data_IF_522202095214
#
_entry.id   IF_522202095214
#
_cell.length_a   1.000
_cell.length_b   1.000
_cell.length_c   1.000
_cell.angle_alpha   90.00
_cell.angle_beta   90.00
_cell.angle_gamma   90.00
#
_symmetry.space_group_name_H-M   'P 1'
#
loop_
_entity.id
_entity.type
_entity.pdbx_description
1 polymer ?
#
# COMPACT_ATOMS: atom_id res chain seq x y z
N UNK A 1 -12.00 -21.95 -12.33
CA UNK A 1 -11.46 -21.14 -11.24
C UNK A 1 -9.97 -21.34 -10.69
N UNK A 2 -9.53 -20.07 -10.95
CA UNK A 2 -7.71 -20.16 -10.82
C UNK A 2 -7.57 -19.76 -9.05
N UNK A 3 -7.62 -20.62 -8.22
CA UNK A 3 -7.54 -20.03 -6.49
C UNK A 3 -6.41 -19.62 -5.98
N UNK A 4 -5.68 -19.38 -6.81
CA UNK A 4 -4.59 -18.25 -6.41
C UNK A 4 -5.03 -17.36 -6.53
N UNK A 5 -5.65 -16.55 -7.81
CA UNK A 5 -6.01 -15.32 -7.86
C UNK A 5 -7.06 -14.72 -7.06
N UNK A 6 -8.44 -15.60 -6.58
CA UNK A 6 -9.31 -15.15 -5.82
C UNK A 6 -8.40 -14.88 -4.40
N UNK A 7 -7.27 -15.93 -3.90
CA UNK A 7 -6.56 -15.57 -2.64
C UNK A 7 -5.94 -13.77 -2.89
N UNK A 8 -5.28 -13.79 -4.22
CA UNK A 8 -4.38 -12.49 -3.54
C UNK A 8 -5.21 -11.22 -4.07
N UNK A 9 -6.21 -11.79 -4.80
CA UNK A 9 -7.58 -10.54 -4.68
C UNK A 9 -7.99 -10.23 -3.11
N UNK A 10 -8.35 -11.23 -2.69
CA UNK A 10 -8.78 -11.01 -1.28
C UNK A 10 -7.94 -10.36 0.10
N UNK A 11 -6.75 -11.04 -0.27
CA UNK A 11 -5.58 -10.22 0.58
C UNK A 11 -5.22 -8.88 0.37
N UNK A 12 -5.50 -8.53 -1.00
CA UNK A 12 -5.58 -6.95 -1.15
C UNK A 12 -6.28 -6.28 -0.61
N UNK A 13 -7.91 -6.48 -0.92
CA UNK A 13 -8.99 -6.04 -0.08
C UNK A 13 -8.86 -5.86 0.84
N UNK A 14 -8.41 -7.01 1.83
CA UNK A 14 -8.50 -6.89 3.05
C UNK A 14 -7.58 -5.77 3.76
N UNK A 15 -6.69 -5.62 2.82
CA UNK A 15 -5.37 -5.37 3.40
C UNK A 15 -5.25 -3.64 3.26
N UNK A 16 -6.50 -3.17 1.71
CA UNK A 16 -7.20 -2.05 1.50
C UNK A 16 -7.90 -1.72 2.98
N UNK A 17 -8.28 -2.48 2.93
CA UNK A 17 -9.91 -2.20 4.53
C UNK A 17 -9.21 -2.10 5.64
N UNK A 18 -8.34 -2.98 5.97
CA UNK A 18 -7.69 -2.18 7.29
C UNK A 18 -6.46 -1.15 7.16
N UNK A 19 -6.29 -0.70 6.17
CA UNK A 19 -5.73 0.77 6.05
C UNK A 19 -6.67 1.42 6.28
N UNK A 20 -7.49 1.56 5.57
CA UNK A 20 -8.79 2.90 5.41
C UNK A 20 -9.21 2.51 6.88
N UNK A 21 -9.61 1.66 7.48
CA UNK A 21 -10.03 1.91 9.22
C UNK A 21 -9.00 2.54 10.01
N UNK A 22 -7.57 2.60 9.53
CA UNK A 22 -6.67 2.99 10.77
C UNK A 22 -6.70 4.77 10.15
N UNK A 23 -6.61 5.10 8.87
CA UNK A 23 -6.59 5.91 7.70
C UNK A 23 -7.82 7.04 8.56
N UNK A 24 -9.09 6.61 8.27
CA UNK A 24 -10.33 7.13 8.99
C UNK A 24 -10.33 7.79 10.53
N UNK A 25 -9.48 6.54 11.34
CA UNK A 25 -8.85 7.42 12.47
C UNK A 25 -8.19 8.65 12.47
N UNK A 26 -7.08 8.31 11.94
CA UNK A 26 -6.15 9.62 11.79
C UNK A 26 -6.38 10.78 11.33
N UNK A 27 -7.46 10.83 10.51
CA UNK A 27 -8.32 11.71 9.73
C UNK A 27 -8.97 12.57 10.91
N UNK A 28 -9.52 11.72 11.74
CA UNK A 28 -11.02 12.46 12.52
C UNK A 28 -9.90 13.18 13.59
N UNK A 29 -9.28 12.63 13.93
CA UNK A 29 -8.10 13.22 14.76
C UNK A 29 -7.38 14.59 14.47
N UNK A 30 -7.38 14.88 13.21
CA UNK A 30 -7.66 16.50 12.65
C UNK A 30 -8.30 17.00 12.34
N UNK A 31 -10.04 16.79 12.04
CA UNK A 31 -10.69 17.43 11.96
C UNK A 31 -10.68 16.99 10.20
N UNK A 32 -10.76 16.14 9.29
CA UNK A 32 -10.60 16.22 8.18
C UNK A 32 -11.88 15.25 8.22
N UNK A 33 -12.73 16.06 6.78
CA UNK A 33 -13.65 14.92 6.35
C UNK A 33 -13.28 13.91 5.07
N UNK A 34 -13.87 12.92 5.31
CA UNK A 34 -13.55 11.69 3.93
C UNK A 34 -14.97 11.10 3.36
N UNK A 35 -15.19 11.45 2.60
CA UNK A 35 -16.20 10.41 1.95
C UNK A 35 -15.46 8.78 0.82
N UNK A 36 -15.95 7.51 1.38
CA UNK A 36 -15.75 6.71 0.51
C UNK A 36 -16.79 6.54 -0.93
N UNK A 37 -16.14 6.07 -2.02
CA UNK A 37 -16.93 6.08 -3.04
C UNK A 37 -16.15 5.18 -4.02
N UNK A 38 -17.58 4.30 -4.26
CA UNK A 38 -17.16 2.73 -4.62
C UNK A 38 -16.30 3.32 -6.61
N UNK A 39 -15.41 2.39 -7.03
CA UNK A 39 -15.03 1.94 -8.45
C UNK A 39 -14.62 0.94 -8.58
N UNK A 40 -14.45 0.74 -9.75
CA UNK A 40 -15.00 -0.60 -10.13
C UNK A 40 -13.02 -0.53 -10.79
N UNK A 41 -12.28 -1.49 -10.39
CA UNK A 41 -10.97 -1.70 -11.38
C UNK A 41 -10.67 -2.85 -12.19
N UNK A 42 -9.96 -2.54 -13.24
CA UNK A 42 -9.66 -4.02 -14.20
C UNK A 42 -8.44 -4.55 -14.00
N UNK A 43 -8.54 -5.59 -13.82
CA UNK A 43 -6.58 -6.30 -13.51
C UNK A 43 -6.63 -7.34 -14.90
N UNK A 44 -6.02 -7.78 -15.86
CA UNK A 44 -5.79 -8.58 -16.54
C UNK A 44 -5.81 -10.36 -15.40
N UNK A 45 -5.49 -10.33 -14.69
CA UNK A 45 -5.37 -11.66 -13.87
C UNK A 45 -7.01 -11.50 -12.60
N UNK A 46 -7.02 -10.17 -12.21
CA UNK A 46 -8.67 -10.24 -11.35
C UNK A 46 -9.84 -10.36 -12.13
N UNK A 47 -9.64 -9.87 -13.25
CA UNK A 47 -10.73 -9.14 -14.24
C UNK A 47 -11.26 -8.12 -13.28
N UNK A 48 -12.49 -8.18 -13.57
CA UNK A 48 -13.25 -6.93 -12.70
C UNK A 48 -13.67 -7.13 -11.13
N UNK A 49 -13.17 -6.05 -10.62
CA UNK A 49 -13.63 -5.92 -9.28
C UNK A 49 -14.27 -4.65 -8.15
N UNK A 50 -15.07 -4.43 -7.29
CA UNK A 50 -15.15 -3.28 -6.80
C UNK A 50 -14.26 -3.17 -5.77
N UNK A 51 -14.03 -1.51 -5.28
CA UNK A 51 -12.90 -1.36 -4.01
C UNK A 51 -13.51 0.13 -3.95
N UNK A 52 -13.11 0.81 -2.68
CA UNK A 52 -14.31 2.33 -2.38
C UNK A 52 -12.47 2.78 -2.05
N UNK A 53 -12.43 3.76 -2.87
CA UNK A 53 -11.54 5.15 -2.87
C UNK A 53 -12.07 6.06 -1.78
N UNK A 54 -11.10 6.38 -1.14
CA UNK A 54 -11.72 7.60 -0.04
C UNK A 54 -10.81 9.13 -1.03
N UNK A 55 -12.09 9.93 -0.52
CA UNK A 55 -11.77 11.68 -0.89
C UNK A 55 -11.82 12.22 0.41
N UNK A 56 -10.42 12.81 0.51
CA UNK A 56 -10.65 13.66 1.66
C UNK A 56 -10.63 15.50 1.72
N UNK A 57 -11.04 15.70 2.69
CA UNK A 57 -11.30 17.57 2.45
C UNK A 57 -10.93 17.75 3.85
N UNK A 58 -10.61 19.24 3.75
CA UNK A 58 -10.74 20.28 4.81
C UNK A 58 -12.28 20.28 5.33
N UNK A 59 -12.67 20.99 6.40
CA UNK A 59 -13.72 21.49 7.18
C UNK A 59 -14.84 22.42 6.01
N UNK A 60 -13.68 22.92 5.45
CA UNK A 60 -14.49 24.17 4.22
C UNK A 60 -14.52 23.35 2.88
N UNK A 61 -14.65 21.86 2.82
CA UNK A 61 -14.55 21.14 1.72
C UNK A 61 -13.80 21.11 0.60
N UNK A 62 -12.41 21.62 0.76
CA UNK A 62 -11.27 22.08 0.01
C UNK A 62 -11.44 20.38 -0.34
N UNK A 63 -10.81 19.91 -1.50
CA UNK A 63 -9.80 18.94 -1.83
C UNK A 63 -8.79 18.60 -1.12
N UNK A 64 -7.84 18.01 -0.71
CA UNK A 64 -6.67 17.33 0.25
C UNK A 64 -6.38 16.63 -0.84
N UNK A 65 -6.85 15.27 -0.94
CA UNK A 65 -6.44 14.15 -1.67
C UNK A 65 -7.34 13.12 -1.91
N UNK A 66 -7.16 12.67 -3.01
CA UNK A 66 -7.92 10.90 -3.04
C UNK A 66 -7.01 10.04 -2.62
N UNK A 67 -7.74 9.01 -1.96
CA UNK A 67 -6.98 7.76 -1.58
C UNK A 67 -7.35 6.71 -2.79
N UNK A 68 -6.36 6.24 -3.53
CA UNK A 68 -6.90 5.02 -4.72
C UNK A 68 -6.02 3.95 -4.41
N UNK A 69 -7.01 2.92 -4.39
CA UNK A 69 -6.55 1.57 -4.67
C UNK A 69 -6.38 1.22 -6.11
N UNK A 70 -5.35 0.77 -6.21
CA UNK A 70 -5.01 0.71 -7.86
C UNK A 70 -4.95 -1.06 -8.54
N UNK A 71 -4.40 -1.86 -7.76
CA UNK A 71 -4.23 -3.26 -8.09
C UNK A 71 -4.07 -4.04 -6.85
N UNK A 72 -3.97 -5.15 -7.16
CA UNK A 72 -3.79 -6.56 -6.05
C UNK A 72 -2.11 -7.00 -6.80
N UNK A 73 -1.82 -6.75 -8.60
CA UNK A 73 -1.11 -7.67 -8.83
C UNK A 73 0.32 -6.81 -9.36
N UNK A 74 1.02 -5.82 -8.77
CA UNK A 74 1.42 -5.25 -8.61
C UNK A 74 3.34 -5.45 -8.88
N UNK A 75 4.10 -5.59 -9.63
CA UNK A 75 5.23 -5.84 -9.75
C UNK A 75 6.14 -5.56 -8.30
N UNK A 76 6.61 -6.65 -7.29
CA UNK A 76 7.48 -6.59 -6.13
C UNK A 76 6.92 -6.31 -5.47
N UNK A 77 5.34 -6.15 -4.94
CA UNK A 77 4.47 -6.07 -3.78
C UNK A 77 3.46 -6.61 -4.37
N UNK A 78 2.41 -6.96 -3.15
CA UNK A 78 1.03 -7.72 -2.69
C UNK A 78 -0.56 -6.58 -3.17
N UNK A 79 0.21 -5.33 -3.43
CA UNK A 79 -0.96 -4.62 -3.89
C UNK A 79 -0.54 -2.85 -3.68
N UNK A 80 -0.90 -1.95 -4.66
CA UNK A 80 -0.60 -0.46 -4.91
C UNK A 80 -1.97 0.25 -4.34
N UNK A 81 -1.80 1.42 -3.70
CA UNK A 81 -2.59 2.77 -3.68
C UNK A 81 -1.74 3.66 -3.77
N UNK A 82 -2.84 4.64 -4.65
CA UNK A 82 -1.79 5.54 -4.69
C UNK A 82 -2.75 7.06 -3.71
N UNK A 83 -1.69 7.88 -3.37
CA UNK A 83 -2.21 9.39 -2.42
C UNK A 83 -2.09 10.25 -3.62
N UNK A 84 -3.23 10.68 -4.32
CA UNK A 84 -3.20 11.78 -4.87
C UNK A 84 -3.58 13.22 -4.95
N UNK A 85 -2.83 14.25 -4.55
CA UNK A 85 -2.93 15.19 -4.39
C UNK A 85 -3.59 16.57 -5.68
N UNK A 86 -3.48 17.84 -5.02
CA UNK A 86 -3.82 19.05 -5.85
C UNK A 86 -2.27 18.61 -6.80
N UNK A 87 -1.26 18.66 -6.39
CA UNK A 87 0.34 19.37 -6.48
C UNK A 87 0.66 17.92 -6.78
N UNK A 88 0.76 16.75 -6.36
CA UNK A 88 1.77 15.75 -6.65
C UNK A 88 1.12 14.67 -5.99
N UNK A 89 1.85 13.27 -6.36
CA UNK A 89 1.01 11.83 -6.03
C UNK A 89 2.34 10.66 -5.38
N UNK A 90 1.66 10.51 -4.10
CA UNK A 90 2.56 9.01 -3.43
C UNK A 90 2.06 7.83 -3.80
N UNK A 91 3.22 7.18 -4.25
CA UNK A 91 2.51 5.49 -4.24
C UNK A 91 2.65 4.73 -2.99
N UNK A 92 1.78 3.94 -2.46
CA UNK A 92 2.24 3.22 -1.09
C UNK A 92 1.82 1.64 -1.70
N UNK A 93 2.98 0.98 -1.84
CA UNK A 93 2.96 -0.13 -1.18
C UNK A 93 2.83 -1.48 -0.59
N UNK A 94 2.06 -2.52 -0.83
CA UNK A 94 2.02 -3.38 0.33
C UNK A 94 3.40 -4.61 0.24
N UNK A 95 4.07 -4.33 1.15
CA UNK A 95 5.17 -5.80 1.40
C UNK A 95 5.13 -6.93 2.51
N UNK A 96 5.33 -7.42 2.42
CA UNK A 96 5.32 -8.73 3.28
C UNK A 96 6.99 -8.95 3.80
N UNK A 97 6.46 -8.94 5.00
CA UNK A 97 7.94 -9.33 5.58
C UNK A 97 8.45 -11.30 5.62
N UNK A 98 9.70 -11.42 4.66
CA UNK A 98 9.67 -12.47 3.93
C UNK A 98 10.62 -13.54 5.24
N UNK A 99 11.03 -12.64 6.30
CA UNK A 99 12.20 -13.03 7.16
C UNK A 99 11.54 -14.52 7.89
N UNK A 100 10.28 -14.88 7.69
CA UNK A 100 9.98 -16.17 8.15
C UNK A 100 9.52 -17.14 7.06
N UNK A 101 9.88 -17.05 5.70
CA UNK A 101 10.76 -17.67 5.47
C UNK A 101 12.32 -18.71 5.84
N UNK A 102 12.70 -17.99 6.75
CA UNK A 102 14.00 -18.86 7.09
C UNK A 102 13.84 -20.18 7.87
N UNK A 103 13.32 -21.32 7.09
CA UNK A 103 13.16 -22.33 8.23
C UNK A 103 12.74 -23.52 6.92
N UNK A 104 14.46 -24.30 6.27
CA UNK A 104 14.91 -25.12 6.11
C UNK A 104 15.93 -25.19 4.99
N UNK A 105 17.36 -24.28 5.93
CA UNK A 105 18.05 -24.79 5.69
C UNK A 105 18.46 -26.27 6.03
N UNK A 106 17.80 -27.12 5.32
CA UNK A 106 18.09 -28.28 5.38
C UNK A 106 19.04 -28.91 4.64
N UNK A 107 20.68 -29.11 5.15
CA UNK A 107 22.03 -29.73 4.56
C UNK A 107 21.46 -30.54 3.81
N UNK A 108 21.18 -30.69 2.50
CA UNK A 108 22.34 -31.91 1.25
C UNK A 108 22.52 -30.97 -0.01
N UNK A 109 23.93 -31.01 0.09
CA UNK A 109 24.83 -30.60 -1.32
C UNK A 109 23.88 -32.28 -2.63
N UNK A 110 23.61 -31.22 -3.41
CA UNK A 110 23.90 -31.27 -4.69
C UNK A 110 22.95 -30.74 -5.72
N UNK A 111 23.46 -29.88 -6.44
CA UNK A 111 23.28 -28.97 -7.54
C UNK A 111 22.07 -27.88 -7.27
N UNK A 112 22.76 -27.00 -7.50
CA UNK A 112 22.20 -25.89 -8.29
C UNK A 112 21.19 -24.62 -7.62
N UNK A 113 21.80 -23.54 -7.13
CA UNK A 113 20.95 -22.01 -7.17
C UNK A 113 20.31 -21.69 -5.88
N UNK A 114 21.51 -21.23 -4.61
CA UNK A 114 20.77 -20.87 -3.45
C UNK A 114 19.96 -19.53 -4.49
N UNK A 115 18.81 -19.43 -4.44
CA UNK A 115 17.97 -18.52 -4.54
C UNK A 115 17.83 -17.99 -3.22
N UNK A 116 19.13 -16.54 -3.03
CA UNK A 116 19.16 -15.47 -2.36
C UNK A 116 17.43 -14.81 -2.43
N UNK A 117 16.73 -15.07 -1.33
CA UNK A 117 15.81 -14.35 -1.32
C UNK A 117 15.91 -12.75 -0.89
N UNK A 118 16.39 -12.02 -1.63
CA UNK A 118 16.67 -10.63 -1.36
C UNK A 118 15.58 -9.77 -1.50
N UNK A 119 15.11 -9.51 -0.57
CA UNK A 119 13.69 -8.20 -0.59
C UNK A 119 14.03 -7.55 -1.14
N UNK A 120 13.22 -7.07 -2.44
CA UNK A 120 13.93 -5.75 -3.35
C UNK A 120 14.09 -4.32 -2.81
N UNK A 121 13.58 -4.20 -1.03
CA UNK A 121 13.37 -3.03 -0.40
C UNK A 121 13.92 -3.41 1.12
N UNK A 122 14.69 -2.49 1.37
CA UNK A 122 15.82 -2.04 2.55
C UNK A 122 14.67 -1.65 3.80
N UNK A 123 14.35 -2.18 4.77
CA UNK A 123 13.76 -1.31 5.73
C UNK A 123 11.85 -2.70 5.65
N UNK A 124 12.38 -3.48 4.92
CA UNK A 124 10.56 -4.40 5.61
C UNK A 124 10.61 -5.44 6.58
N UNK A 125 10.52 -5.01 7.74
CA UNK A 125 10.51 -5.69 9.33
C UNK A 125 9.31 -6.71 9.66
N UNK A 126 8.09 -5.71 8.59
CA UNK A 126 6.81 -6.36 9.02
C UNK A 126 5.68 -6.63 8.12
N UNK A 127 4.68 -7.26 7.70
CA UNK A 127 3.58 -7.03 6.62
C UNK A 127 3.30 -5.55 7.00
N UNK A 128 3.18 -4.99 6.03
CA UNK A 128 1.67 -3.38 5.96
C UNK A 128 2.24 -2.50 4.60
N UNK A 129 1.51 -0.98 4.83
CA UNK A 129 2.01 -0.39 3.55
C UNK A 129 3.37 0.02 3.78
N UNK A 130 3.58 0.60 2.83
CA UNK A 130 5.16 1.13 2.58
C UNK A 130 5.17 2.43 1.77
N UNK A 131 6.20 3.15 2.16
CA UNK A 131 6.20 4.39 1.01
C UNK A 131 7.92 4.20 1.10
N UNK A 132 8.07 4.25 -0.74
CA UNK A 132 9.26 4.05 -1.29
C UNK A 132 10.18 5.72 -1.26
N UNK A 133 11.15 5.60 -0.81
CA UNK A 133 12.03 6.92 -0.79
C UNK A 133 12.86 6.80 -2.12
N UNK A 134 12.97 7.46 -2.86
CA UNK A 134 13.13 7.70 -4.47
C UNK A 134 14.84 7.81 -4.32
N UNK A 135 15.08 8.26 -3.16
CA UNK A 135 16.35 9.45 -3.09
C UNK A 135 17.91 8.36 -2.40
N UNK A 136 17.61 7.29 -1.53
CA UNK A 136 17.74 7.00 -1.18
C UNK A 136 18.14 5.13 -1.02
N UNK A 137 18.24 4.63 -2.22
CA UNK A 137 18.21 3.25 -2.61
C UNK A 137 16.95 2.39 -2.70
N UNK A 138 15.68 2.96 -2.49
CA UNK A 138 14.37 2.16 -2.00
C UNK A 138 14.39 2.16 -0.80
N UNK A 139 14.62 2.42 0.15
CA UNK A 139 14.21 2.37 1.67
C UNK A 139 12.74 1.97 1.66
N UNK A 140 12.47 1.95 2.37
CA UNK A 140 10.83 1.22 2.54
C UNK A 140 10.51 1.08 3.63
N UNK A 141 9.87 2.51 4.35
CA UNK A 141 9.04 3.06 5.64
C UNK A 141 7.86 2.91 5.56
N UNK A 142 7.39 2.22 6.70
CA UNK A 142 6.30 1.42 7.28
C UNK A 142 5.09 2.73 7.45
N UNK A 143 3.97 2.57 6.40
CA UNK A 143 3.09 3.50 6.81
C UNK A 143 2.46 3.92 8.07
N UNK A 144 3.01 4.88 9.02
CA UNK A 144 1.91 5.45 10.18
C UNK A 144 1.29 6.60 10.02
N UNK A 145 0.73 7.06 11.06
CA UNK A 145 0.06 8.34 11.03
C UNK A 145 0.85 9.39 10.90
N UNK A 146 1.82 9.56 11.40
CA UNK A 146 2.81 10.69 10.96
C UNK A 146 3.22 10.93 9.84
N UNK A 147 3.70 9.35 8.96
CA UNK A 147 4.14 9.67 7.94
C UNK A 147 3.07 9.90 7.13
N UNK A 148 2.17 9.08 7.28
CA UNK A 148 0.88 9.53 6.38
C UNK A 148 0.33 11.22 6.09
N UNK A 149 0.44 11.74 7.36
CA UNK A 149 0.08 13.37 7.06
C UNK A 149 1.14 13.83 6.43
N UNK A 150 2.97 13.43 6.66
CA UNK A 150 3.72 14.16 5.80
C UNK A 150 3.51 14.20 4.26
N UNK A 151 2.66 12.88 3.67
CA UNK A 151 2.73 12.35 2.41
C UNK A 151 1.65 13.73 2.22
N UNK A 152 0.35 13.60 2.81
CA UNK A 152 -0.68 14.63 2.40
C UNK A 152 -0.58 16.17 2.48
N UNK A 153 0.95 16.22 3.33
CA UNK A 153 1.14 17.98 3.33
C UNK A 153 2.08 17.64 2.09
N UNK A 154 2.68 16.95 1.45
CA UNK A 154 3.61 17.36 0.31
C UNK A 154 2.63 16.86 -0.94
N UNK A 155 1.76 16.15 -0.99
CA UNK A 155 0.71 16.10 -2.22
C UNK A 155 -0.50 17.52 -2.50
N UNK A 156 -0.46 18.15 -1.59
CA UNK A 156 -1.68 18.97 -1.51
C UNK A 156 -1.53 20.45 -0.56
N UNK A 157 0.28 20.66 -0.09
CA UNK A 157 0.18 21.94 0.70
C UNK A 157 -0.51 22.46 1.61
N UNK A 158 -1.15 21.37 2.16
CA UNK A 158 -2.31 21.59 3.65
C UNK A 158 -1.20 21.34 4.77
N UNK A 159 -1.31 21.98 5.67
CA UNK A 159 -0.70 22.35 7.21
C UNK A 159 -1.61 21.49 8.21
N UNK A 160 -0.81 20.45 9.04
CA UNK A 160 -2.06 19.43 10.13
C UNK A 160 -1.19 19.74 11.33
#
# INVERSE_FOLDING_TARGET
>A
MDAKKDIILNNYLNNVYELYKNIKVWLKEKNLLFKEQDIEIYEENSGKYHVSKLLVTDEKNNQIAEILPVGAWTIGADGRIDLTGKFDQQILIYLKNNSNHLSTASANKENGELKNNYSLYKGVDQDGWYWIEYTRFGKAHVLNKGLFFDLLSEISDHEF
#
